data_IF_249550205834
#
_entry.id   IF_249550205834
#
_cell.length_a   1.000
_cell.length_b   1.000
_cell.length_c   1.000
_cell.angle_alpha   90.00
_cell.angle_beta   90.00
_cell.angle_gamma   90.00
#
_symmetry.space_group_name_H-M   'P 1'
#
loop_
_entity.id
_entity.type
_entity.pdbx_description
1 polymer ?
#
# COMPACT_ATOMS: atom_id res chain seq x y z
N UNK A 1 2.00 5.56 -9.01
CA UNK A 1 1.50 7.02 -8.92
C UNK A 1 0.66 7.51 -7.72
N UNK A 2 1.10 8.55 -6.79
CA UNK A 2 0.24 8.21 -5.54
C UNK A 2 -1.43 9.08 -5.78
N UNK A 3 -1.52 8.67 -6.13
CA UNK A 3 -3.46 9.32 -6.47
C UNK A 3 -3.92 9.33 -5.19
N UNK A 4 -3.53 9.06 -4.10
CA UNK A 4 -4.09 8.80 -2.54
C UNK A 4 -3.72 10.39 -2.04
N UNK A 5 -2.35 10.73 -2.16
CA UNK A 5 -2.29 12.45 -2.19
C UNK A 5 -2.92 13.46 -2.92
N UNK A 6 -3.05 13.31 -4.12
CA UNK A 6 -3.62 14.04 -5.15
C UNK A 6 -5.49 14.02 -4.89
N UNK A 7 -6.28 12.94 -4.86
CA UNK A 7 -7.72 12.94 -4.14
C UNK A 7 -7.50 13.59 -2.78
N UNK A 8 -6.30 13.86 -2.39
CA UNK A 8 -7.05 14.85 -0.71
C UNK A 8 -6.78 16.49 -0.87
N UNK A 9 -5.88 16.79 -2.62
CA UNK A 9 -5.12 17.85 -2.80
C UNK A 9 -6.72 18.84 -3.91
N UNK A 10 -7.13 17.86 -4.73
CA UNK A 10 -7.89 18.57 -5.87
C UNK A 10 -9.38 18.59 -5.26
N UNK A 11 -9.71 18.58 -4.18
CA UNK A 11 -11.11 19.26 -3.80
C UNK A 11 -10.71 20.72 -3.43
N UNK A 12 -9.51 20.91 -2.50
CA UNK A 12 -9.27 21.67 -2.19
C UNK A 12 -9.20 23.37 -3.23
N UNK A 13 -8.34 22.49 -4.16
CA UNK A 13 -8.17 23.17 -5.47
C UNK A 13 -9.28 23.51 -6.41
N UNK A 14 -10.93 22.46 -6.66
CA UNK A 14 -11.64 22.89 -7.34
C UNK A 14 -12.42 23.84 -6.35
N UNK A 15 -12.59 24.12 -5.28
CA UNK A 15 -13.27 24.77 -4.30
C UNK A 15 -12.63 26.34 -4.29
N UNK A 16 -11.03 26.42 -4.51
CA UNK A 16 -10.71 27.42 -4.95
C UNK A 16 -10.50 28.42 -6.03
N UNK A 17 -10.56 27.18 -6.84
CA UNK A 17 -11.46 28.10 -8.43
C UNK A 17 -12.22 28.23 -8.86
N UNK A 18 -13.68 27.57 -8.13
CA UNK A 18 -14.75 27.58 -8.50
C UNK A 18 -15.12 29.26 -7.24
N UNK A 19 -14.29 29.48 -6.59
CA UNK A 19 -14.33 30.64 -5.78
C UNK A 19 -13.65 31.83 -6.33
N UNK A 20 -12.59 31.58 -7.67
CA UNK A 20 -12.34 32.62 -8.64
C UNK A 20 -13.09 32.71 -9.63
N UNK A 21 -13.90 31.89 -9.82
CA UNK A 21 -14.88 31.92 -11.48
C UNK A 21 -16.36 32.84 -10.76
N UNK A 22 -16.65 32.46 -9.46
CA UNK A 22 -17.63 33.55 -9.31
C UNK A 22 -17.31 34.96 -8.52
N UNK A 23 -16.00 35.08 -8.78
CA UNK A 23 -15.47 36.64 -8.21
C UNK A 23 -14.94 37.52 -9.38
N UNK A 24 -14.99 36.60 -10.62
CA UNK A 24 -14.81 37.26 -11.98
C UNK A 24 -16.62 37.37 -12.42
N UNK A 25 -16.93 36.72 -11.90
CA UNK A 25 -18.90 37.10 -12.08
C UNK A 25 -19.14 38.17 -11.51
N UNK A 26 -18.85 38.35 -10.45
CA UNK A 26 -19.23 39.34 -9.26
C UNK A 26 -17.99 41.25 -10.19
N UNK A 27 -17.01 40.65 -10.42
CA UNK A 27 -17.08 41.79 -11.14
C UNK A 27 -17.43 42.52 -12.51
N UNK A 28 -18.09 40.99 -13.53
CA UNK A 28 -18.46 41.54 -14.63
C UNK A 28 -20.10 42.43 -14.01
N UNK A 29 -20.09 42.06 -13.17
CA UNK A 29 -21.57 42.45 -12.46
C UNK A 29 -21.50 43.95 -11.92
N UNK A 30 -20.38 43.97 -11.26
CA UNK A 30 -19.70 45.60 -10.47
C UNK A 30 -19.61 46.39 -12.02
N UNK A 31 -18.68 46.30 -12.87
CA UNK A 31 -18.48 46.87 -13.83
C UNK A 31 -20.07 47.15 -14.96
N UNK A 32 -20.79 46.32 -15.16
CA UNK A 32 -22.31 46.29 -15.91
C UNK A 32 -22.97 47.57 -14.99
N UNK A 33 -23.01 47.74 -13.07
CA UNK A 33 -23.81 48.46 -12.54
C UNK A 33 -22.98 49.82 -12.82
N UNK A 34 -21.73 50.03 -12.92
CA UNK A 34 -21.36 50.72 -12.74
C UNK A 34 -20.85 51.95 -14.14
N UNK A 35 -20.91 51.03 -15.04
CA UNK A 35 -20.67 51.75 -16.66
C UNK A 35 -23.09 51.73 -16.45
N UNK A 36 -23.98 51.44 -16.05
CA UNK A 36 -24.95 52.00 -16.54
C UNK A 36 -25.09 53.49 -15.45
N UNK A 37 -24.66 53.39 -14.22
CA UNK A 37 -24.48 54.59 -13.07
C UNK A 37 -23.84 55.60 -13.86
N UNK A 38 -22.54 55.53 -14.05
CA UNK A 38 -21.96 56.13 -15.13
C UNK A 38 -22.41 56.89 -16.32
N UNK A 39 -23.64 56.19 -17.09
CA UNK A 39 -23.84 57.01 -18.48
C UNK A 39 -25.12 57.47 -17.95
N UNK A 40 -25.80 57.48 -17.02
CA UNK A 40 -26.80 58.04 -16.25
C UNK A 40 -26.06 59.31 -15.72
N UNK A 41 -25.05 59.32 -15.16
CA UNK A 41 -24.11 60.46 -14.43
C UNK A 41 -23.89 61.84 -15.26
N UNK A 42 -23.58 60.98 -16.50
CA UNK A 42 -22.59 61.57 -17.46
C UNK A 42 -24.14 62.16 -18.34
N UNK A 43 -25.07 61.49 -18.65
CA UNK A 43 -26.18 62.64 -19.02
C UNK A 43 -26.61 63.52 -18.32
N UNK A 44 -26.83 63.32 -16.95
CA UNK A 44 -27.28 64.51 -16.44
C UNK A 44 -26.18 65.98 -16.45
N UNK A 45 -24.94 65.77 -16.56
CA UNK A 45 -24.04 66.31 -16.47
C UNK A 45 -23.51 66.99 -18.00
N UNK A 46 -24.20 66.47 -18.86
CA UNK A 46 -24.70 66.73 -20.38
C UNK A 46 -25.63 67.46 -20.89
N UNK A 47 -26.32 67.30 -20.10
CA UNK A 47 -27.81 68.34 -20.00
C UNK A 47 -28.03 69.96 -19.16
N UNK A 48 -26.89 69.74 -18.30
CA UNK A 48 -26.33 70.97 -17.37
C UNK A 48 -25.33 72.05 -18.05
N UNK A 49 -24.12 70.85 -18.97
CA UNK A 49 -23.27 71.85 -19.77
C UNK A 49 -23.31 71.66 -21.49
N UNK A 50 -24.69 72.03 -21.84
CA UNK A 50 -24.61 71.67 -23.41
C UNK A 50 -24.01 72.32 -24.43
N UNK A 51 -23.07 72.94 -24.02
CA UNK A 51 -22.15 73.42 -24.84
C UNK A 51 -20.55 72.74 -25.13
N UNK A 52 -20.47 72.65 -23.64
CA UNK A 52 -19.13 71.56 -23.35
C UNK A 52 -18.77 70.06 -24.04
N UNK A 53 -18.18 69.67 -24.63
CA UNK A 53 -17.48 68.32 -25.29
C UNK A 53 -17.27 67.37 -24.15
N UNK A 54 -17.75 66.41 -23.85
CA UNK A 54 -17.91 65.42 -23.14
C UNK A 54 -17.97 64.30 -23.78
N UNK A 55 -17.41 64.10 -24.59
CA UNK A 55 -17.76 62.98 -25.49
C UNK A 55 -15.80 62.28 -25.15
N UNK A 56 -15.11 62.24 -24.35
CA UNK A 56 -14.29 61.65 -23.78
C UNK A 56 -14.56 60.78 -22.59
N UNK A 57 -15.38 61.79 -21.83
CA UNK A 57 -16.57 60.56 -20.52
C UNK A 57 -16.55 59.63 -20.96
N UNK A 58 -17.35 59.65 -22.31
CA UNK A 58 -18.04 58.10 -22.64
C UNK A 58 -17.39 57.26 -22.93
N UNK A 59 -16.09 57.18 -22.97
CA UNK A 59 -15.26 55.93 -24.18
C UNK A 59 -15.38 54.88 -22.46
N UNK A 60 -15.47 55.49 -21.34
CA UNK A 60 -15.71 54.61 -20.55
C UNK A 60 -16.98 53.51 -20.56
N UNK A 61 -18.40 53.73 -20.80
CA UNK A 61 -19.51 53.33 -20.65
C UNK A 61 -19.54 53.08 -21.90
N UNK A 62 -19.56 53.52 -23.23
CA UNK A 62 -19.36 53.23 -24.89
C UNK A 62 -18.26 51.80 -25.11
N UNK A 63 -17.49 51.81 -24.36
CA UNK A 63 -15.81 51.09 -25.27
C UNK A 63 -16.00 50.07 -24.31
N UNK A 64 -15.09 51.12 -23.02
CA UNK A 64 -14.20 50.16 -21.94
C UNK A 64 -14.75 48.92 -21.18
N UNK A 65 -15.72 48.94 -20.58
CA UNK A 65 -17.23 48.82 -19.88
C UNK A 65 -17.36 47.40 -20.56
N UNK A 66 -17.60 47.54 -21.99
CA UNK A 66 -18.41 46.36 -23.05
C UNK A 66 -17.01 45.21 -22.94
N UNK A 67 -15.77 46.11 -23.60
CA UNK A 67 -14.45 45.33 -23.70
C UNK A 67 -14.23 44.50 -22.80
N UNK A 68 -14.41 45.05 -21.50
CA UNK A 68 -14.33 44.12 -20.27
C UNK A 68 -14.88 42.73 -20.04
N UNK A 69 -16.08 43.45 -19.72
CA UNK A 69 -17.61 42.31 -19.91
C UNK A 69 -17.26 41.53 -20.65
N UNK A 70 -17.14 41.84 -21.94
CA UNK A 70 -16.87 40.53 -23.26
C UNK A 70 -15.79 39.36 -22.98
N UNK A 71 -14.43 40.70 -22.32
CA UNK A 71 -13.29 39.00 -22.53
C UNK A 71 -13.28 38.68 -20.90
N UNK A 72 -14.35 39.25 -19.98
CA UNK A 72 -15.08 38.27 -18.65
C UNK A 72 -15.46 37.13 -18.84
N UNK A 73 -16.97 37.41 -20.05
CA UNK A 73 -17.35 36.57 -20.43
C UNK A 73 -16.61 35.33 -21.39
N UNK A 74 -15.79 35.70 -21.86
CA UNK A 74 -15.15 34.48 -23.01
C UNK A 74 -14.17 33.87 -21.67
N UNK A 75 -13.75 34.20 -20.94
CA UNK A 75 -13.00 33.36 -19.92
C UNK A 75 -13.70 33.20 -18.85
N UNK A 76 -15.38 33.39 -18.41
CA UNK A 76 -15.74 32.61 -17.45
C UNK A 76 -15.98 31.06 -18.32
N UNK A 77 -16.32 31.33 -19.86
CA UNK A 77 -16.81 30.33 -20.85
C UNK A 77 -15.68 29.21 -20.52
N UNK A 78 -14.85 30.00 -21.36
CA UNK A 78 -12.94 29.07 -21.01
C UNK A 78 -12.80 28.14 -20.23
N UNK A 79 -12.59 28.89 -18.68
CA UNK A 79 -12.50 28.25 -17.70
C UNK A 79 -13.47 27.40 -16.78
N UNK A 80 -14.88 27.57 -17.17
CA UNK A 80 -16.10 26.66 -16.95
C UNK A 80 -15.98 25.60 -17.78
N UNK A 81 -15.51 25.39 -19.07
CA UNK A 81 -15.18 24.22 -19.91
C UNK A 81 -14.21 23.27 -19.36
N UNK A 82 -13.12 24.03 -18.67
CA UNK A 82 -11.81 23.60 -17.81
C UNK A 82 -12.26 22.68 -16.36
N UNK A 83 -13.68 23.46 -15.96
CA UNK A 83 -13.33 23.09 -14.94
C UNK A 83 -14.40 21.68 -14.82
N UNK A 84 -15.20 21.34 -15.93
CA UNK A 84 -15.60 19.89 -16.48
C UNK A 84 -14.90 19.08 -16.58
N UNK A 85 -13.95 19.39 -17.19
CA UNK A 85 -12.94 18.38 -17.21
C UNK A 85 -11.89 18.37 -16.34
N UNK A 86 -11.76 18.89 -15.51
CA UNK A 86 -10.75 18.54 -14.14
C UNK A 86 -11.81 17.50 -13.14
N UNK A 87 -13.50 17.65 -13.11
CA UNK A 87 -14.43 16.70 -12.28
C UNK A 87 -14.25 15.39 -13.12
N UNK A 88 -13.94 15.58 -14.36
CA UNK A 88 -14.12 14.13 -14.96
C UNK A 88 -12.65 13.33 -15.17
N UNK A 89 -11.63 14.56 -14.96
CA UNK A 89 -10.11 13.51 -14.91
C UNK A 89 -10.45 13.13 -13.01
N UNK A 90 -10.81 13.91 -12.36
CA UNK A 90 -10.86 13.78 -10.62
C UNK A 90 -11.73 12.34 -10.54
N UNK A 91 -12.79 12.65 -10.88
CA UNK A 91 -13.57 11.34 -11.07
C UNK A 91 -12.95 10.14 -11.57
N UNK A 92 -12.41 10.07 -12.99
CA UNK A 92 -11.64 8.53 -13.25
C UNK A 92 -10.40 8.60 -12.34
N UNK A 93 -9.63 9.01 -11.51
CA UNK A 93 -8.79 8.96 -10.54
C UNK A 93 -9.44 8.07 -9.40
N UNK A 94 -10.43 8.64 -9.08
CA UNK A 94 -11.36 8.01 -7.95
C UNK A 94 -11.74 6.63 -8.46
N UNK A 95 -11.99 6.43 -9.59
CA UNK A 95 -12.16 5.00 -10.00
C UNK A 95 -11.27 4.02 -10.31
N UNK A 96 -10.20 4.36 -10.39
CA UNK A 96 -9.25 4.02 -10.72
C UNK A 96 -8.55 3.39 -9.05
N UNK A 97 -8.64 4.32 -8.35
CA UNK A 97 -8.44 4.07 -6.66
C UNK A 97 -9.32 2.95 -6.36
N UNK A 98 -10.61 3.09 -6.49
CA UNK A 98 -11.53 2.15 -6.12
C UNK A 98 -11.51 0.91 -6.44
N UNK A 99 -10.96 0.48 -8.07
CA UNK A 99 -10.63 -0.72 -8.43
C UNK A 99 -9.80 -1.13 -7.90
N UNK A 100 -8.46 -0.72 -7.71
CA UNK A 100 -6.96 -1.21 -7.44
C UNK A 100 -7.32 -1.31 -5.56
N UNK A 101 -8.26 -0.90 -4.90
CA UNK A 101 -8.75 -1.15 -3.46
C UNK A 101 -9.66 -2.63 -3.86
N UNK A 102 -10.18 -2.52 -4.52
CA UNK A 102 -11.73 -3.86 -4.43
C UNK A 102 -10.43 -5.02 -4.92
N UNK A 103 -9.82 -4.68 -5.89
CA UNK A 103 -8.43 -5.87 -6.15
C UNK A 103 -7.99 -6.32 -5.10
N UNK A 104 -6.99 -5.40 -4.21
CA UNK A 104 -6.31 -5.81 -3.00
C UNK A 104 -7.16 -6.39 -1.98
N UNK A 105 -8.15 -5.89 -1.91
CA UNK A 105 -9.09 -6.85 -0.71
C UNK A 105 -9.72 -8.09 -1.19
N UNK A 106 -10.21 -8.01 -2.61
CA UNK A 106 -10.17 -9.57 -2.73
C UNK A 106 -8.95 -10.51 -2.78
N UNK A 107 -7.71 -10.14 -3.02
CA UNK A 107 -6.10 -10.75 -2.86
C UNK A 107 -6.23 -11.05 -1.68
N UNK A 108 -5.99 -9.87 -0.66
CA UNK A 108 -6.29 -10.59 0.98
C UNK A 108 -7.13 -11.32 1.37
N UNK A 109 -8.66 -11.23 1.23
CA UNK A 109 -9.53 -12.30 1.65
C UNK A 109 -9.19 -13.51 1.11
N UNK A 110 -8.31 -13.87 -0.39
CA UNK A 110 -8.00 -14.70 -1.18
C UNK A 110 -6.77 -15.74 0.13
N UNK A 111 -5.86 -14.46 0.39
CA UNK A 111 -4.58 -14.79 1.23
C UNK A 111 -5.16 -15.83 2.01
N UNK A 112 -6.05 -14.89 2.77
CA UNK A 112 -6.87 -15.05 4.43
C UNK A 112 -7.70 -16.69 4.54
N UNK A 113 -8.07 -16.86 3.13
CA UNK A 113 -9.08 -17.82 3.03
C UNK A 113 -7.81 -19.65 3.39
N UNK A 114 -6.74 -19.01 2.20
CA UNK A 114 -5.75 -20.02 1.52
C UNK A 114 -5.22 -20.52 2.81
N UNK A 115 -4.59 -19.68 4.11
CA UNK A 115 -4.41 -19.77 5.45
C UNK A 115 -4.96 -20.39 5.98
N UNK A 116 -6.01 -20.27 6.67
CA UNK A 116 -7.41 -20.26 7.02
C UNK A 116 -7.86 -22.45 6.46
N UNK A 117 -7.56 -22.54 5.56
CA UNK A 117 -7.72 -23.68 4.86
C UNK A 117 -6.26 -24.85 5.36
N UNK A 118 -5.11 -24.16 4.89
CA UNK A 118 -3.59 -24.72 4.98
C UNK A 118 -3.55 -24.55 7.21
N UNK A 119 -3.93 -23.82 7.87
CA UNK A 119 -4.06 -24.32 8.99
C UNK A 119 -4.48 -25.23 9.65
N UNK A 120 -6.24 -25.64 8.79
CA UNK A 120 -7.44 -26.77 9.56
C UNK A 120 -6.65 -28.03 8.87
N UNK A 121 -5.76 -27.65 7.66
CA UNK A 121 -5.40 -29.22 7.01
C UNK A 121 -3.95 -29.67 8.25
N UNK A 122 -3.23 -28.95 8.99
CA UNK A 122 -2.19 -28.93 9.63
C UNK A 122 -2.78 -29.40 11.12
N UNK A 123 -4.24 -28.80 11.16
CA UNK A 123 -4.47 -29.61 12.93
C UNK A 123 -5.05 -30.75 12.28
N UNK A 124 -6.07 -31.21 11.47
CA UNK A 124 -6.13 -32.69 11.15
C UNK A 124 -5.11 -33.24 10.94
N UNK A 125 -3.98 -32.80 10.47
CA UNK A 125 -2.92 -33.95 9.92
C UNK A 125 -2.14 -33.93 11.73
N UNK A 126 -2.05 -33.60 12.47
CA UNK A 126 -1.52 -33.79 14.17
C UNK A 126 -2.94 -34.46 14.71
N UNK A 127 -4.01 -33.67 14.30
CA UNK A 127 -4.73 -34.74 14.78
C UNK A 127 -4.79 -36.59 14.62
N UNK A 128 -4.78 -36.51 13.34
CA UNK A 128 -4.11 -38.23 12.97
C UNK A 128 -2.83 -38.39 13.14
N UNK A 129 -2.04 -37.53 13.43
CA UNK A 129 -0.57 -38.37 14.56
C UNK A 129 -0.86 -38.80 14.98
N UNK A 130 -1.46 -37.86 16.43
CA UNK A 130 -1.82 -38.30 17.69
C UNK A 130 -2.32 -39.52 17.92
N UNK A 131 -3.66 -39.77 17.10
CA UNK A 131 -4.30 -40.50 17.11
C UNK A 131 -4.02 -41.69 16.46
N UNK A 132 -2.72 -41.94 15.86
CA UNK A 132 -1.63 -42.67 15.59
C UNK A 132 -0.26 -43.22 16.37
N UNK A 133 0.19 -41.99 17.44
CA UNK A 133 0.93 -41.93 18.57
C UNK A 133 0.21 -43.22 19.51
N UNK A 134 -1.45 -43.13 19.76
CA UNK A 134 -2.07 -43.58 20.75
C UNK A 134 -2.62 -45.02 20.32
N UNK A 135 -2.61 -45.32 19.25
CA UNK A 135 -2.94 -46.46 18.66
C UNK A 135 -1.55 -47.59 19.03
N UNK A 136 -0.53 -46.46 18.41
CA UNK A 136 0.88 -47.35 19.03
C UNK A 136 1.04 -47.59 20.72
N UNK A 137 1.11 -46.89 21.15
CA UNK A 137 1.20 -46.86 22.59
C UNK A 137 0.73 -47.90 23.36
N UNK A 138 -0.70 -48.01 23.13
CA UNK A 138 -1.60 -48.85 23.14
C UNK A 138 -1.20 -50.56 23.14
N UNK A 139 -1.14 -50.39 21.08
CA UNK A 139 -0.24 -51.81 21.01
C UNK A 139 0.88 -52.51 21.59
N UNK A 140 1.96 -51.21 21.65
CA UNK A 140 2.84 -51.81 22.55
C UNK A 140 2.71 -52.65 23.87
N UNK A 141 1.96 -51.51 24.58
CA UNK A 141 1.24 -51.84 25.84
C UNK A 141 0.73 -53.39 26.41
N UNK A 142 -0.31 -53.68 25.06
CA UNK A 142 -1.00 -54.42 25.28
C UNK A 142 -0.30 -56.54 24.72
N UNK A 143 0.66 -55.82 23.46
CA UNK A 143 1.60 -57.07 23.14
C UNK A 143 2.98 -57.35 24.57
N UNK A 144 2.72 -56.54 25.39
CA UNK A 144 3.93 -57.65 26.48
C UNK A 144 3.26 -57.78 27.68
N UNK A 145 1.95 -57.48 27.76
CA UNK A 145 1.12 -58.21 28.54
C UNK A 145 0.42 -59.65 27.97
N UNK A 146 0.64 -59.99 26.58
CA UNK A 146 0.11 -61.26 25.93
C UNK A 146 1.00 -61.94 25.99
N UNK A 147 2.63 -61.08 25.67
CA UNK A 147 3.31 -62.50 25.73
C UNK A 147 3.62 -63.18 27.13
N UNK A 148 3.10 -64.06 27.49
CA UNK A 148 3.18 -64.58 28.89
C UNK A 148 4.76 -65.29 28.77
N UNK A 149 5.60 -64.31 29.73
CA UNK A 149 6.51 -65.12 30.68
C UNK A 149 6.38 -64.86 32.09
N UNK A 150 5.70 -65.75 32.73
CA UNK A 150 5.84 -66.20 34.07
C UNK A 150 7.12 -66.19 34.44
N UNK A 151 7.95 -64.86 35.21
CA UNK A 151 9.11 -65.01 35.82
C UNK A 151 8.82 -63.82 36.95
N UNK A 152 9.19 -64.49 38.28
CA UNK A 152 9.58 -63.84 39.47
C UNK A 152 10.82 -63.12 39.07
N UNK A 153 10.91 -62.40 39.25
CA UNK A 153 12.57 -61.90 39.66
C UNK A 153 12.24 -60.13 39.74
N UNK A 154 12.60 -59.64 41.10
CA UNK A 154 12.25 -58.37 41.41
C UNK A 154 12.69 -57.44 40.36
N UNK A 155 11.81 -56.52 40.44
CA UNK A 155 11.35 -55.85 39.53
C UNK A 155 12.52 -54.29 40.02
N UNK A 156 13.29 -54.02 39.80
CA UNK A 156 14.40 -53.26 39.78
C UNK A 156 15.63 -53.04 38.93
N UNK A 157 15.75 -53.80 37.53
CA UNK A 157 16.93 -53.30 36.70
C UNK A 157 16.48 -53.24 35.27
N UNK A 158 15.09 -53.60 34.33
CA UNK A 158 14.86 -53.52 33.29
C UNK A 158 14.48 -51.65 32.91
N UNK A 159 14.29 -50.37 33.44
CA UNK A 159 13.76 -49.07 33.10
C UNK A 159 14.79 -48.43 32.56
N UNK A 160 15.91 -48.65 33.93
CA UNK A 160 17.63 -47.89 33.36
C UNK A 160 17.96 -48.02 32.58
N UNK A 161 18.30 -49.92 31.75
CA UNK A 161 19.11 -49.92 30.53
C UNK A 161 18.17 -49.45 29.55
N UNK A 162 16.93 -49.22 29.90
CA UNK A 162 15.87 -48.47 28.23
C UNK A 162 16.04 -46.98 28.40
N UNK A 163 16.27 -46.46 29.66
CA UNK A 163 16.47 -45.24 29.82
C UNK A 163 17.99 -44.96 29.41
N UNK A 164 18.82 -44.98 29.50
CA UNK A 164 20.06 -45.49 28.83
C UNK A 164 20.68 -45.81 27.31
N UNK A 165 19.62 -46.23 27.14
CA UNK A 165 19.76 -46.81 25.02
C UNK A 165 19.22 -45.33 24.25
N UNK A 166 17.83 -44.55 25.07
CA UNK A 166 17.11 -43.41 24.75
C UNK A 166 18.20 -42.04 24.75
N UNK A 167 19.09 -42.11 25.72
CA UNK A 167 19.94 -40.98 25.75
C UNK A 167 21.53 -40.82 25.39
N UNK A 168 21.65 -42.21 24.57
CA UNK A 168 22.79 -42.15 23.68
C UNK A 168 22.63 -41.45 22.41
N UNK A 169 22.36 -40.57 21.89
CA UNK A 169 22.37 -39.74 20.76
C UNK A 169 22.02 -38.07 21.12
N UNK A 170 22.75 -37.44 22.28
CA UNK A 170 22.62 -35.93 21.97
C UNK A 170 23.62 -35.45 23.01
N UNK A 171 24.40 -36.12 23.86
CA UNK A 171 25.72 -35.40 24.53
C UNK A 171 26.77 -34.86 24.20
N UNK A 172 27.22 -33.75 23.28
CA UNK A 172 28.59 -33.36 23.37
C UNK A 172 29.34 -33.28 24.68
N UNK A 173 30.11 -34.19 24.35
CA UNK A 173 31.73 -33.68 25.36
C UNK A 173 32.26 -32.61 24.96
N UNK A 174 31.63 -31.64 26.13
CA UNK A 174 32.80 -30.64 26.03
C UNK A 174 33.98 -30.62 26.89
N UNK A 175 35.05 -30.27 26.82
CA UNK A 175 36.35 -30.56 27.66
C UNK A 175 36.36 -29.61 29.01
N UNK A 176 36.66 -30.04 30.27
CA UNK A 176 36.75 -29.39 31.54
C UNK A 176 37.86 -28.13 31.31
N UNK A 177 37.35 -27.31 30.64
CA UNK A 177 37.64 -25.85 31.31
C UNK A 177 37.14 -24.58 30.87
N UNK A 178 36.31 -23.90 31.74
CA UNK A 178 35.81 -22.68 31.62
C UNK A 178 34.45 -22.33 30.80
N UNK A 179 33.63 -21.83 31.39
CA UNK A 179 32.14 -21.34 31.22
C UNK A 179 32.00 -20.71 29.63
N UNK A 180 32.57 -20.68 28.78
CA UNK A 180 32.63 -19.64 27.06
C UNK A 180 33.50 -20.63 26.08
N UNK A 181 33.15 -22.05 25.59
CA UNK A 181 33.61 -22.35 24.79
C UNK A 181 32.35 -22.71 23.83
N UNK A 182 31.16 -23.31 24.40
CA UNK A 182 30.20 -24.46 23.38
C UNK A 182 29.36 -23.42 22.99
N UNK A 183 29.01 -22.36 22.71
CA UNK A 183 28.20 -21.32 22.30
C UNK A 183 29.01 -20.56 21.42
N UNK A 184 30.07 -20.41 20.79
CA UNK A 184 30.71 -19.43 19.89
C UNK A 184 31.06 -20.71 18.99
N UNK A 185 31.18 -21.67 19.22
CA UNK A 185 31.29 -22.65 17.86
C UNK A 185 30.09 -22.62 16.80
N UNK A 186 28.92 -22.92 17.32
CA UNK A 186 27.57 -23.08 16.48
C UNK A 186 27.51 -21.14 15.69
N UNK A 187 27.67 -20.34 16.04
CA UNK A 187 27.45 -19.05 15.66
C UNK A 187 28.79 -18.91 14.22
N UNK A 188 30.11 -19.07 14.55
CA UNK A 188 30.87 -19.57 13.75
C UNK A 188 30.59 -20.06 12.48
N UNK A 189 30.19 -21.33 12.91
CA UNK A 189 30.04 -22.39 11.41
C UNK A 189 28.57 -21.96 10.91
N UNK A 190 27.72 -21.64 11.26
CA UNK A 190 26.93 -21.18 10.59
C UNK A 190 26.66 -20.15 9.67
N UNK A 191 28.05 -19.09 10.58
CA UNK A 191 28.28 -17.83 9.78
C UNK A 191 28.92 -17.87 8.41
N UNK A 192 30.33 -19.01 8.69
CA UNK A 192 30.96 -19.72 7.45
C UNK A 192 30.44 -20.81 6.79
N UNK A 193 29.32 -21.14 6.74
CA UNK A 193 28.24 -22.26 5.82
C UNK A 193 27.65 -20.80 4.99
N UNK A 194 26.89 -19.89 6.07
CA UNK A 194 26.55 -18.66 4.74
C UNK A 194 26.85 -17.69 3.88
N UNK A 195 28.37 -17.72 4.41
CA UNK A 195 29.13 -16.91 3.88
C UNK A 195 29.80 -17.45 2.18
N UNK A 196 29.76 -18.72 2.31
CA UNK A 196 30.03 -19.99 1.57
C UNK A 196 28.99 -19.87 0.45
N UNK A 197 27.92 -20.45 1.09
CA UNK A 197 26.73 -20.32 0.23
C UNK A 197 26.71 -18.90 -0.15
N UNK A 198 26.60 -18.10 0.00
CA UNK A 198 26.75 -16.32 -1.05
C UNK A 198 27.30 -16.56 -1.94
N UNK A 199 28.58 -16.97 -1.24
CA UNK A 199 30.04 -16.61 -2.21
C UNK A 199 29.53 -17.43 -3.66
N UNK A 200 29.72 -18.78 -2.99
CA UNK A 200 29.33 -19.95 -4.38
C UNK A 200 27.97 -19.40 -5.29
N UNK A 201 26.91 -19.07 -4.76
CA UNK A 201 25.71 -18.68 -5.15
C UNK A 201 26.03 -17.06 -6.28
N UNK A 202 26.82 -16.14 -5.81
CA UNK A 202 27.04 -15.00 -6.88
C UNK A 202 28.25 -15.55 -7.62
N UNK A 203 29.17 -16.16 -7.70
CA UNK A 203 30.24 -17.31 -9.00
C UNK A 203 29.30 -17.86 -9.63
N UNK A 204 28.51 -18.67 -9.15
CA UNK A 204 27.78 -19.25 -10.48
C UNK A 204 26.34 -18.17 -11.00
N UNK A 205 26.35 -16.95 -10.40
CA UNK A 205 24.89 -15.94 -11.16
C UNK A 205 25.94 -15.27 -12.05
N UNK A 206 27.42 -14.93 -11.79
CA UNK A 206 28.32 -14.18 -12.17
C UNK A 206 28.74 -15.16 -13.82
N UNK A 207 28.84 -16.29 -13.46
CA UNK A 207 29.31 -17.26 -15.00
C UNK A 207 28.20 -17.47 -15.70
N UNK A 208 26.88 -17.52 -15.11
CA UNK A 208 25.64 -17.62 -16.06
C UNK A 208 25.53 -16.53 -16.81
N UNK A 209 25.36 -15.05 -15.98
CA UNK A 209 25.70 -13.95 -17.00
C UNK A 209 25.91 -13.61 -17.78
N UNK A 210 27.56 -14.37 -17.62
CA UNK A 210 28.60 -13.66 -18.88
C UNK A 210 28.56 -14.97 -19.82
N UNK A 211 27.83 -15.99 -19.76
CA UNK A 211 27.46 -17.03 -20.49
C UNK A 211 26.36 -16.78 -21.42
N UNK A 212 25.68 -15.76 -20.77
CA UNK A 212 23.74 -15.20 -21.76
C UNK A 212 24.58 -14.32 -22.64
N UNK A 213 25.41 -13.08 -21.77
CA UNK A 213 26.01 -12.28 -22.61
C UNK A 213 26.55 -12.61 -23.68
N UNK A 214 27.94 -14.07 -23.96
CA UNK A 214 28.39 -13.87 -24.97
C UNK A 214 27.73 -14.57 -25.84
N UNK A 215 26.18 -14.89 -25.54
CA UNK A 215 25.76 -15.71 -26.39
C UNK A 215 24.59 -14.84 -27.42
N UNK A 216 24.34 -13.35 -27.07
CA UNK A 216 23.47 -12.17 -27.16
C UNK A 216 24.24 -11.49 -28.36
N UNK A 217 25.55 -11.96 -28.98
CA UNK A 217 26.37 -10.80 -30.11
C UNK A 217 27.17 -11.95 -31.01
#
# INVERSE_FOLDING_TARGET
MDFKNKLRILPKLDLNYSDLLGQLESYSLTIKINAQNYSEKLQQLQEKLPKDDLRILSVFSDKISHTYQEQIKINLSYFGHSSGLLDKAISSIRGIVEIEQAERDRALEKALRDKEEADRARDKQAEKQEKRRQLWITFVGTGLAVSGISSQSDAKQPLEAILTKLDRKGSLDCPEAGLYPCLTYTFWFVLFHILIGVGVGAIAAFIVDRIIHRRSK
#
